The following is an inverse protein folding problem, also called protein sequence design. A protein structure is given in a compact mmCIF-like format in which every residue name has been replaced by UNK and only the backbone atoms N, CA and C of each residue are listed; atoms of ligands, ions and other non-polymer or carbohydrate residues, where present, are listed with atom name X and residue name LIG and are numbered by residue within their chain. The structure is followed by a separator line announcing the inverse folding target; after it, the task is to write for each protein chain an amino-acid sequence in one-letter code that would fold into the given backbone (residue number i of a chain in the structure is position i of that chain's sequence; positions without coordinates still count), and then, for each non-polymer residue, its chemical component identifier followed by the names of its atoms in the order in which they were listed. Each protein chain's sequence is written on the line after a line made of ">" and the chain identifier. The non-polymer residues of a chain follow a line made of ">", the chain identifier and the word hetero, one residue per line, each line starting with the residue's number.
data_IF_655929564649
#
_entry.id   IF_655929564649
#
_cell.length_a   1.000
_cell.length_b   1.000
_cell.length_c   1.000
_cell.angle_alpha   90.00
_cell.angle_beta   90.00
_cell.angle_gamma   90.00
#
_symmetry.space_group_name_H-M   'P 1'
#
loop_
_entity.id
_entity.type
_entity.pdbx_description
1 polymer ?
#
# COMPACT_ATOMS: atom_id res chain seq x y z
N UNK A 1 17.16 -21.25 -1.54
CA UNK A 1 16.73 -20.44 0.13
C UNK A 1 15.45 -21.15 0.40
N UNK A 2 14.73 -21.16 1.69
CA UNK A 2 14.18 -21.36 1.96
C UNK A 2 13.29 -19.46 2.59
N UNK A 3 12.59 -19.10 2.00
CA UNK A 3 11.95 -17.50 2.34
C UNK A 3 10.96 -18.20 3.08
N UNK A 4 10.29 -17.73 4.59
CA UNK A 4 9.80 -17.66 5.43
C UNK A 4 8.70 -16.79 4.88
N UNK A 5 7.29 -17.51 4.87
CA UNK A 5 6.21 -16.66 4.63
C UNK A 5 6.14 -15.56 5.50
N UNK A 6 5.26 -14.45 5.51
CA UNK A 6 4.66 -13.51 6.11
C UNK A 6 3.92 -13.07 4.55
N UNK A 7 2.42 -12.94 5.69
CA UNK A 7 0.87 -12.29 4.35
C UNK A 7 -0.23 -12.84 4.99
N UNK A 8 -1.22 -11.66 4.90
CA UNK A 8 -2.51 -11.58 5.87
C UNK A 8 -3.32 -10.69 4.93
N UNK A 9 -3.26 -11.28 3.41
CA UNK A 9 -4.40 -10.24 2.67
C UNK A 9 -3.90 -8.89 2.66
N UNK A 10 -3.57 -7.91 3.73
CA UNK A 10 -3.25 -6.64 3.46
C UNK A 10 -1.64 -6.61 3.54
N UNK A 11 -1.50 -5.52 3.10
CA UNK A 11 -0.30 -4.88 2.81
C UNK A 11 0.53 -5.57 2.09
N UNK A 12 0.10 -6.24 0.86
CA UNK A 12 0.92 -7.08 0.25
C UNK A 12 2.53 -6.80 -0.51
N UNK A 13 2.32 -4.90 -0.39
CA UNK A 13 3.67 -5.00 -0.98
C UNK A 13 4.68 -4.73 0.82
N UNK A 14 4.14 -4.00 1.81
CA UNK A 14 5.06 -4.29 3.07
C UNK A 14 5.62 -5.21 3.45
N UNK A 15 4.15 -6.47 3.28
CA UNK A 15 4.71 -7.84 3.90
C UNK A 15 5.91 -8.80 2.66
N UNK A 16 5.49 -7.80 1.57
CA UNK A 16 6.73 -8.76 0.51
C UNK A 16 8.14 -8.11 0.78
N UNK A 17 7.65 -6.84 1.33
CA UNK A 17 9.39 -6.15 1.64
C UNK A 17 9.59 -6.59 2.83
N UNK A 18 9.25 -6.97 3.79
CA UNK A 18 9.36 -7.79 5.03
C UNK A 18 9.83 -9.28 4.86
N UNK A 19 9.49 -9.36 4.42
CA UNK A 19 9.67 -11.09 3.57
C UNK A 19 11.33 -10.75 3.23
N UNK A 20 11.40 -10.11 2.25
CA UNK A 20 12.84 -9.89 1.40
C UNK A 20 13.91 -9.32 2.45
N UNK A 21 13.94 -8.55 3.11
CA UNK A 21 14.50 -7.64 4.18
C UNK A 21 14.89 -9.23 5.05
N UNK A 22 13.92 -9.68 5.98
CA UNK A 22 13.61 -10.72 6.92
C UNK A 22 15.33 -11.94 6.60
N UNK A 23 14.85 -12.43 4.92
CA UNK A 23 15.73 -13.12 4.22
C UNK A 23 17.17 -12.50 3.87
N UNK A 24 17.36 -11.42 3.31
CA UNK A 24 18.43 -10.33 3.55
C UNK A 24 19.50 -10.26 4.88
N UNK A 25 19.18 -11.00 5.78
CA UNK A 25 19.91 -10.95 7.20
C UNK A 25 19.30 -9.91 8.63
N UNK A 26 18.14 -9.24 7.83
CA UNK A 26 17.45 -8.35 9.06
C UNK A 26 17.50 -9.38 10.27
N UNK A 27 18.17 -8.76 11.52
CA UNK A 27 17.92 -9.38 13.11
C UNK A 27 15.73 -9.28 12.86
N UNK A 28 15.52 -10.33 13.47
CA UNK A 28 13.88 -10.53 13.24
C UNK A 28 13.47 -9.57 14.50
N UNK A 29 14.54 -9.19 15.52
CA UNK A 29 14.52 -8.34 16.57
C UNK A 29 14.54 -6.52 16.28
N UNK A 30 15.29 -6.52 15.05
CA UNK A 30 15.45 -5.12 14.58
C UNK A 30 14.72 -4.58 13.45
N UNK A 31 14.00 -6.41 13.21
CA UNK A 31 13.24 -5.17 11.80
C UNK A 31 11.43 -5.25 12.27
N UNK A 32 11.22 -4.09 11.55
CA UNK A 32 9.88 -3.49 12.04
C UNK A 32 8.38 -4.94 11.56
N UNK A 33 7.29 -4.54 11.89
CA UNK A 33 6.37 -5.16 11.81
C UNK A 33 5.77 -4.65 10.67
N UNK A 34 5.01 -5.77 9.43
CA UNK A 34 4.48 -5.21 8.62
C UNK A 34 3.38 -3.70 8.68
N UNK A 35 2.91 -3.28 9.86
CA UNK A 35 1.82 -2.36 9.83
C UNK A 35 2.89 -1.40 10.11
N UNK A 36 3.70 -1.25 10.71
CA UNK A 36 5.08 -0.16 10.64
C UNK A 36 5.64 0.10 10.14
N UNK A 37 6.39 -0.63 8.87
CA UNK A 37 6.69 -0.77 7.74
C UNK A 37 5.43 -0.08 6.50
N UNK A 38 4.26 -0.23 6.47
CA UNK A 38 3.42 0.25 6.10
C UNK A 38 3.46 1.90 6.47
N UNK A 39 3.27 2.52 7.62
CA UNK A 39 3.47 3.83 7.83
C UNK A 39 4.78 4.18 6.95
N UNK A 40 5.90 3.53 7.24
CA UNK A 40 7.00 3.89 6.30
C UNK A 40 7.17 4.55 5.45
N UNK A 41 6.28 3.82 4.16
CA UNK A 41 6.12 4.06 2.99
C UNK A 41 5.18 5.24 3.13
N UNK A 42 4.33 6.13 3.64
CA UNK A 42 3.39 6.95 4.35
C UNK A 42 2.25 6.81 3.50
N UNK A 43 1.95 5.45 2.77
CA UNK A 43 0.64 5.27 1.92
C UNK A 43 -0.86 5.27 2.98
N UNK A 44 -0.80 5.34 4.32
CA UNK A 44 -1.72 5.22 5.51
C UNK A 44 -2.40 6.63 5.34
N UNK A 45 -1.15 7.79 5.27
CA UNK A 45 -1.45 9.40 5.68
C UNK A 45 -2.24 10.06 4.29
N UNK A 46 -3.35 9.72 3.93
CA UNK A 46 -4.09 10.32 3.34
C UNK A 46 -5.64 9.94 2.51
N UNK A 47 -5.82 10.53 1.34
CA UNK A 47 -7.12 9.99 0.94
C UNK A 47 -6.97 10.62 -0.63
N UNK A 48 -7.41 9.60 -1.56
CA UNK A 48 -7.19 9.91 -3.13
C UNK A 48 -8.50 9.31 -3.47
N UNK A 49 -9.47 9.99 -3.87
CA UNK A 49 -10.95 9.96 -4.77
C UNK A 49 -10.78 10.50 -5.73
N UNK A 50 -10.92 9.44 -6.80
CA UNK A 50 -11.09 9.44 -8.40
C UNK A 50 -12.74 9.45 -8.72
N UNK A 51 -12.75 10.06 -9.69
CA UNK A 51 -14.33 10.50 -10.62
C UNK A 51 -14.04 10.87 -11.95
N UNK A 52 -13.79 9.57 -12.48
CA UNK A 52 -13.56 9.24 -14.26
C UNK A 52 -14.23 8.84 -15.10
N UNK A 53 -15.33 10.19 -15.30
CA UNK A 53 -16.91 9.96 -16.18
C UNK A 53 -17.62 9.08 -15.20
N UNK A 54 -18.07 7.82 -15.13
CA UNK A 54 -18.72 7.51 -13.98
C UNK A 54 -18.43 6.30 -13.71
N UNK A 55 -16.99 6.09 -13.41
CA UNK A 55 -15.97 5.65 -12.84
C UNK A 55 -15.53 6.23 -11.45
N UNK A 56 -16.16 5.78 -10.53
CA UNK A 56 -15.79 5.99 -8.88
C UNK A 56 -14.84 5.05 -8.49
N UNK A 57 -13.97 5.49 -8.03
CA UNK A 57 -12.77 4.95 -7.38
C UNK A 57 -12.26 5.54 -5.78
N UNK A 58 -11.84 5.20 -4.78
CA UNK A 58 -11.39 5.60 -3.92
C UNK A 58 -10.30 4.65 -3.22
N UNK A 59 -9.44 5.36 -3.04
CA UNK A 59 -8.03 4.61 -1.68
C UNK A 59 -7.86 5.42 -0.60
N UNK A 60 -7.97 4.81 0.63
CA UNK A 60 -7.64 5.62 1.63
C UNK A 60 -6.17 5.55 2.14
N UNK A 61 -5.61 6.23 1.25
CA UNK A 61 -4.08 6.49 0.58
C UNK A 61 -3.55 7.84 0.50
N UNK A 62 -2.34 8.60 1.01
CA UNK A 62 -1.58 9.36 0.48
C UNK A 62 -1.71 9.74 -1.39
N UNK A 63 -2.10 10.71 -1.62
CA UNK A 63 -2.52 10.94 -3.29
C UNK A 63 -1.14 11.15 -3.48
N UNK A 64 -0.07 11.83 -3.13
CA UNK A 64 1.35 11.96 -3.21
C UNK A 64 2.09 11.24 -3.56
N UNK A 65 1.91 9.76 -3.00
CA UNK A 65 2.60 8.23 -3.41
C UNK A 65 1.44 7.35 -4.06
N UNK A 66 2.95 6.39 -4.60
CA UNK A 66 1.60 4.85 -4.74
C UNK A 66 3.25 4.22 -4.28
N UNK A 67 2.91 2.78 -4.54
CA UNK A 67 3.17 1.51 -3.85
C UNK A 67 4.95 1.34 -3.50
N UNK A 68 4.81 1.91 -5.23
CA UNK A 68 6.52 1.33 -5.96
C UNK A 68 7.30 2.19 -5.23
N UNK A 69 7.11 3.56 -5.06
CA UNK A 69 7.55 4.97 -4.95
C UNK A 69 7.56 4.86 -2.72
N UNK A 70 6.41 4.48 -2.57
CA UNK A 70 6.47 4.03 -0.79
C UNK A 70 7.04 2.98 -0.44
N UNK A 71 7.95 1.76 -1.25
CA UNK A 71 8.70 1.07 -1.13
C UNK A 71 10.30 1.85 -0.96
N UNK A 72 10.31 2.45 -1.92
CA UNK A 72 11.82 3.24 -1.68
C UNK A 72 11.94 4.40 -0.77
N UNK A 73 10.87 4.78 -0.50
CA UNK A 73 10.64 5.65 0.86
C UNK A 73 10.97 4.44 2.11
N UNK A 74 10.34 3.43 2.09
CA UNK A 74 10.33 3.03 3.55
C UNK A 74 12.00 2.34 3.68
N UNK A 75 12.16 1.81 2.46
CA UNK A 75 14.02 1.30 2.36
C UNK A 75 15.21 2.66 3.26
N UNK A 76 14.75 3.73 2.57
CA UNK A 76 15.56 4.42 3.03
C UNK A 76 15.28 5.09 4.32
N UNK A 77 14.22 4.98 5.23
CA UNK A 77 13.98 5.28 6.39
C UNK A 77 14.69 4.23 7.20
N UNK A 78 14.75 2.92 6.79
CA UNK A 78 14.75 1.59 7.39
C UNK A 78 16.61 1.79 7.44
N UNK A 79 17.39 2.79 6.61
CA UNK A 79 18.73 2.36 5.97
C UNK A 79 18.80 1.05 5.78
N UNK A 80 18.18 0.73 4.79
CA UNK A 80 18.45 -0.36 3.40
C UNK A 80 18.56 0.38 2.10
N UNK A 81 19.22 -0.27 1.14
CA UNK A 81 19.61 -0.15 -0.38
C UNK A 81 18.89 -1.87 -0.50
N UNK A 82 18.80 -1.30 -2.27
CA UNK A 82 18.58 -2.67 -2.67
C UNK A 82 19.20 -2.12 -4.52
N UNK A 83 19.29 -3.33 -5.53
CA UNK A 83 20.00 -3.18 -6.91
C UNK A 83 17.81 -2.54 -7.07
N UNK A 84 17.66 -1.70 -8.06
CA UNK A 84 16.17 -1.88 -8.61
C UNK A 84 16.63 -2.30 -9.94
N UNK A 85 15.93 -2.84 -11.09
CA UNK A 85 16.07 -3.13 -11.82
C UNK A 85 14.52 -3.37 -12.58
N UNK A 86 14.44 -2.70 -14.07
CA UNK A 86 13.23 -2.29 -14.46
C UNK A 86 13.65 -2.72 -16.24
N UNK A 87 12.83 -2.68 -17.00
CA UNK A 87 12.83 -2.86 -18.59
C UNK A 87 13.47 -4.09 -18.92
N UNK A 88 13.23 -3.92 -20.20
CA UNK A 88 14.03 -5.21 -21.21
C UNK A 88 13.06 -6.13 -22.13
N UNK A 89 13.50 -7.31 -22.84
CA UNK A 89 12.61 -8.17 -23.37
C UNK A 89 12.10 -9.25 -22.11
N UNK A 90 11.24 -9.84 -22.59
CA UNK A 90 10.45 -10.79 -21.67
C UNK A 90 11.53 -11.79 -21.35
N UNK A 91 12.07 -12.11 -22.51
CA UNK A 91 13.32 -13.37 -21.97
C UNK A 91 14.86 -12.80 -21.38
N UNK A 92 15.43 -11.57 -21.21
CA UNK A 92 15.83 -10.98 -20.43
C UNK A 92 15.91 -10.72 -18.96
N UNK A 93 14.34 -10.01 -19.28
CA UNK A 93 13.87 -10.24 -17.88
C UNK A 93 13.67 -10.96 -16.91
N UNK A 94 13.27 -12.29 -17.61
CA UNK A 94 13.18 -13.51 -16.90
C UNK A 94 14.49 -14.52 -16.53
N UNK A 95 15.70 -14.11 -17.59
CA UNK A 95 17.04 -14.44 -16.98
C UNK A 95 17.28 -13.53 -15.92
N UNK A 96 17.14 -12.54 -15.75
CA UNK A 96 17.33 -11.25 -14.48
C UNK A 96 17.24 -11.96 -13.69
N UNK A 97 15.88 -12.42 -13.59
CA UNK A 97 14.78 -12.70 -12.20
C UNK A 97 15.48 -14.04 -11.56
N UNK A 98 15.71 -14.36 -12.58
CA UNK A 98 16.23 -16.50 -12.15
C UNK A 98 17.88 -15.85 -11.47
N UNK A 99 18.54 -15.21 -12.41
CA UNK A 99 20.28 -14.85 -11.72
C UNK A 99 19.68 -14.12 -10.55
N UNK A 100 18.67 -12.99 -9.88
CA UNK A 100 18.61 -12.71 -8.86
C UNK A 100 18.11 -13.27 -7.98
N UNK A 101 17.20 -14.35 -8.05
CA UNK A 101 16.86 -15.27 -7.21
C UNK A 101 16.99 -16.19 -7.03
N UNK A 102 18.29 -16.34 -7.67
CA UNK A 102 19.75 -17.52 -7.36
C UNK A 102 20.45 -16.83 -6.17
N UNK A 103 20.62 -15.49 -5.91
CA UNK A 103 21.70 -15.16 -5.32
C UNK A 103 20.97 -14.26 -3.77
N UNK A 104 19.50 -14.33 -3.73
CA UNK A 104 18.60 -13.84 -2.78
C UNK A 104 17.30 -13.76 -2.85
N UNK A 105 16.61 -13.09 -1.82
CA UNK A 105 15.34 -12.81 -2.05
C UNK A 105 15.16 -11.62 -2.88
N UNK A 106 13.94 -11.78 -3.92
CA UNK A 106 13.43 -10.69 -4.69
C UNK A 106 12.35 -10.50 -4.52
N UNK A 107 12.04 -8.59 -4.78
CA UNK A 107 10.88 -8.56 -4.40
C UNK A 107 10.58 -7.70 -5.77
N UNK A 108 9.51 -8.76 -6.64
CA UNK A 108 8.79 -8.18 -7.67
C UNK A 108 7.51 -7.61 -7.67
N UNK A 109 7.38 -6.60 -8.45
CA UNK A 109 6.09 -5.60 -8.43
C UNK A 109 6.52 -4.45 -9.15
N UNK A 110 5.30 -3.28 -9.33
CA UNK A 110 4.12 -4.04 -9.72
C UNK A 110 3.42 -5.05 -10.69
N UNK A 111 3.02 -5.87 -10.51
CA UNK A 111 2.18 -6.78 -10.93
C UNK A 111 0.79 -6.30 -11.64
N UNK A 112 -0.16 -6.82 -12.39
CA UNK A 112 -1.55 -6.68 -12.85
C UNK A 112 -1.97 -7.71 -12.37
N UNK A 113 -2.73 -7.85 -10.72
CA UNK A 113 -3.84 -8.65 -10.35
C UNK A 113 -4.31 -9.42 -10.85
N UNK A 114 -4.72 -8.91 -12.15
CA UNK A 114 -5.94 -9.13 -13.78
C UNK A 114 -5.36 -10.36 -14.48
N UNK A 115 -3.93 -10.50 -14.15
CA UNK A 115 -3.16 -11.49 -14.97
C UNK A 115 -2.87 -13.03 -13.93
N UNK A 116 -2.58 -12.35 -12.54
CA UNK A 116 -2.70 -13.62 -11.68
C UNK A 116 -3.50 -14.76 -11.97
N UNK A 117 -3.52 -15.64 -12.39
CA UNK A 117 -4.62 -16.41 -12.66
C UNK A 117 -4.56 -17.35 -11.51
N UNK A 118 -3.87 -17.69 -10.68
CA UNK A 118 -4.26 -18.01 -9.19
C UNK A 118 -5.04 -17.86 -8.17
N UNK A 119 -5.38 -16.48 -8.50
CA UNK A 119 -6.26 -15.83 -7.75
C UNK A 119 -7.85 -15.82 -7.58
N UNK A 120 -8.20 -15.93 -7.37
CA UNK A 120 -9.74 -16.36 -7.28
C UNK A 120 -10.38 -14.60 -7.87
N UNK A 121 -11.22 -15.21 -8.87
CA UNK A 121 -11.63 -13.56 -9.61
C UNK A 121 -10.75 -12.55 -10.17
N UNK A 122 -9.52 -13.10 -10.38
CA UNK A 122 -8.30 -12.39 -10.75
C UNK A 122 -8.51 -11.21 -11.75
N UNK A 123 -9.70 -11.78 -13.01
CA UNK A 123 -9.64 -10.99 -13.87
C UNK A 123 -10.72 -9.71 -13.73
N UNK A 124 -11.42 -9.80 -12.81
CA UNK A 124 -11.97 -8.23 -12.15
C UNK A 124 -10.64 -7.42 -11.45
N UNK A 125 -9.97 -7.87 -10.97
CA UNK A 125 -8.92 -7.36 -10.49
C UNK A 125 -7.82 -6.38 -11.82
N UNK A 126 -7.96 -6.34 -12.69
CA UNK A 126 -7.24 -6.04 -13.90
C UNK A 126 -6.88 -4.64 -13.61
N UNK A 127 -5.76 -4.09 -13.22
CA UNK A 127 -5.14 -2.71 -13.52
C UNK A 127 -5.18 -2.55 -11.57
N UNK A 128 -5.36 -3.26 -11.28
CA UNK A 128 -4.60 -3.24 -9.77
C UNK A 128 -3.43 -3.95 -9.67
N UNK A 129 -2.57 -3.05 -9.12
CA UNK A 129 -1.06 -3.78 -8.52
C UNK A 129 -0.90 -4.56 -7.42
N UNK A 130 0.08 -5.20 -7.44
CA UNK A 130 0.59 -6.62 -6.55
C UNK A 130 2.18 -6.39 -6.38
N UNK A 131 2.21 -7.11 -5.42
CA UNK A 131 3.85 -7.56 -5.37
C UNK A 131 4.26 -8.71 -4.71
N UNK A 132 5.02 -9.54 -5.04
CA UNK A 132 5.39 -10.74 -4.65
C UNK A 132 6.83 -11.28 -4.32
N UNK A 133 7.18 -12.02 -3.34
CA UNK A 133 8.71 -12.38 -3.59
C UNK A 133 8.83 -13.97 -4.48
N UNK A 134 9.87 -13.89 -4.77
CA UNK A 134 10.13 -14.89 -5.69
C UNK A 134 11.15 -15.87 -5.52
N UNK A 135 10.96 -16.82 -4.95
CA UNK A 135 11.41 -17.80 -4.43
C UNK A 135 12.76 -18.28 -5.46
N UNK A 136 12.07 -18.41 -6.58
CA UNK A 136 13.10 -18.95 -7.70
C UNK A 136 12.22 -19.18 -8.84
N UNK A 137 13.19 -19.54 -9.92
CA UNK A 137 12.42 -20.02 -11.50
C UNK A 137 13.32 -21.12 -12.09
N UNK A 138 12.63 -22.15 -12.07
CA UNK A 138 12.33 -23.51 -12.17
C UNK A 138 12.05 -24.09 -13.70
N UNK A 139 12.88 -24.01 -14.48
CA UNK A 139 12.16 -24.42 -15.94
C UNK A 139 11.41 -23.25 -16.23
N UNK A 140 10.22 -23.95 -16.90
CA UNK A 140 9.30 -22.69 -17.37
C UNK A 140 8.29 -22.30 -16.19
N UNK A 141 9.09 -22.20 -14.74
CA UNK A 141 7.84 -22.11 -13.46
C UNK A 141 8.66 -20.73 -13.00
N UNK A 142 7.93 -20.10 -12.79
CA UNK A 142 8.04 -18.69 -11.42
C UNK A 142 7.47 -19.66 -10.26
N UNK A 143 8.08 -19.63 -9.25
CA UNK A 143 7.55 -19.84 -7.88
C UNK A 143 7.83 -18.26 -7.18
N UNK A 144 6.57 -17.77 -6.41
CA UNK A 144 6.25 -16.63 -5.24
C UNK A 144 6.41 -17.18 -3.96
N UNK A 145 6.19 -16.42 -2.98
CA UNK A 145 5.10 -16.26 -2.05
C UNK A 145 4.56 -14.51 -2.09
N UNK A 146 3.30 -15.05 -2.63
CA UNK A 146 2.16 -13.96 -2.59
C UNK A 146 1.65 -13.53 -1.20
N UNK A 147 2.07 -12.27 -0.78
CA UNK A 147 1.40 -12.23 0.82
C UNK A 147 -0.50 -12.09 0.92
N UNK A 148 -0.93 -12.08 -0.30
CA UNK A 148 -2.32 -12.33 -0.19
C UNK A 148 -2.96 -13.95 0.23
N UNK A 149 -2.46 -14.65 0.96
CA UNK A 149 -2.53 -15.46 1.73
C UNK A 149 -2.51 -16.87 0.64
N UNK A 150 -1.11 -16.85 -0.68
CA UNK A 150 -0.87 -17.56 -1.20
C UNK A 150 0.53 -17.98 -1.53
N UNK A 151 1.06 -18.61 -0.34
CA UNK A 151 2.75 -18.99 -0.12
C UNK A 151 3.08 -19.86 -1.09
N UNK A 152 3.80 -20.11 -1.27
CA UNK A 152 4.70 -20.91 -2.63
C UNK A 152 4.12 -21.91 -3.89
N UNK A 153 3.41 -20.16 -4.63
CA UNK A 153 2.50 -20.59 -5.60
C UNK A 153 3.73 -20.78 -6.86
N UNK A 154 3.10 -21.78 -7.71
CA UNK A 154 4.27 -22.19 -8.83
C UNK A 154 3.89 -21.39 -10.49
N UNK A 155 3.68 -20.56 -11.13
CA UNK A 155 3.03 -20.48 -12.42
C UNK A 155 3.75 -20.52 -13.47
N UNK A 156 3.34 -21.11 -14.37
CA UNK A 156 3.82 -20.86 -15.53
C UNK A 156 4.70 -19.56 -16.28
N UNK A 157 5.93 -19.48 -16.55
CA UNK A 157 6.75 -18.39 -16.69
C UNK A 157 6.42 -17.07 -17.47
N UNK A 158 5.18 -17.26 -18.52
CA UNK A 158 4.72 -16.70 -19.38
C UNK A 158 3.65 -15.90 -19.07
N UNK A 159 2.78 -16.67 -18.24
CA UNK A 159 2.00 -15.93 -17.37
C UNK A 159 2.43 -14.78 -16.11
N UNK A 160 3.42 -15.34 -15.47
CA UNK A 160 4.12 -14.32 -14.73
C UNK A 160 4.38 -13.06 -15.33
N UNK A 161 5.42 -13.48 -16.65
CA UNK A 161 5.48 -12.47 -17.65
C UNK A 161 4.82 -11.14 -17.60
N UNK A 162 3.34 -11.59 -17.85
CA UNK A 162 2.58 -10.76 -18.43
C UNK A 162 1.87 -9.92 -17.56
N UNK A 163 1.86 -11.02 -16.21
CA UNK A 163 1.38 -10.34 -14.94
C UNK A 163 2.38 -8.79 -14.82
N UNK A 164 3.65 -9.37 -14.70
CA UNK A 164 4.62 -8.55 -14.02
C UNK A 164 5.16 -7.35 -15.41
N UNK A 165 4.38 -7.27 -16.50
CA UNK A 165 4.58 -6.26 -17.41
C UNK A 165 4.13 -4.79 -17.12
N UNK A 166 3.04 -5.54 -15.94
CA UNK A 166 2.04 -4.37 -15.56
C UNK A 166 1.55 -3.12 -16.54
N UNK A 167 1.16 -3.69 -17.55
CA UNK A 167 0.66 -2.75 -18.77
C UNK A 167 -0.52 -1.57 -18.16
N UNK A 168 -1.67 -2.12 -17.32
CA UNK A 168 -2.75 -1.97 -16.79
C UNK A 168 -2.64 -1.14 -15.55
N UNK A 169 -1.28 -0.74 -15.30
CA UNK A 169 -0.93 -0.21 -13.52
C UNK A 169 -0.85 1.10 -13.79
N UNK A 170 -1.20 1.98 -13.41
CA UNK A 170 -1.58 3.12 -14.08
C UNK A 170 -0.34 3.82 -13.20
N UNK A 171 0.63 3.76 -12.36
CA UNK A 171 2.18 4.26 -12.03
C UNK A 171 2.92 3.42 -12.74
N UNK A 172 2.88 2.27 -13.21
CA UNK A 172 3.92 1.75 -13.38
C UNK A 172 4.57 1.82 -15.19
N UNK A 173 5.59 2.66 -15.76
CA UNK A 173 5.66 3.23 -17.05
C UNK A 173 6.55 2.36 -17.33
N UNK A 174 7.00 1.52 -16.99
CA UNK A 174 8.44 0.52 -17.32
C UNK A 174 7.78 -1.12 -16.57
N UNK A 175 8.08 -1.59 -17.64
CA UNK A 175 7.62 -2.58 -16.67
C UNK A 175 8.58 -3.65 -16.20
N UNK A 176 8.62 -5.23 -15.72
CA UNK A 176 9.50 -5.85 -15.44
C UNK A 176 10.24 -5.37 -14.23
N UNK A 177 9.69 -4.38 -13.55
CA UNK A 177 10.02 -4.07 -12.13
C UNK A 177 10.44 -5.02 -10.84
N UNK A 178 11.64 -4.96 -10.33
CA UNK A 178 12.31 -5.72 -9.53
C UNK A 178 13.29 -5.06 -8.39
N UNK A 179 13.23 -5.73 -7.25
CA UNK A 179 13.84 -4.95 -6.44
C UNK A 179 15.20 -6.33 -5.26
N UNK A 180 16.40 -6.23 -5.97
CA UNK A 180 17.23 -7.54 -5.41
C UNK A 180 18.17 -6.87 -4.35
N UNK A 181 19.11 -7.80 -4.29
CA UNK A 181 20.24 -7.51 -3.97
C UNK A 181 20.43 -6.76 -2.41
N UNK A 182 19.58 -6.56 -1.45
CA UNK A 182 19.28 -5.70 0.05
C UNK A 182 20.38 -5.54 0.84
N UNK A 183 20.61 -5.01 1.26
CA UNK A 183 22.14 -4.62 2.13
C UNK A 183 21.63 -3.40 3.18
N UNK A 184 21.58 -3.76 4.33
CA UNK A 184 21.22 -2.96 5.38
C UNK A 184 22.95 -2.05 5.60
N UNK A 185 22.95 -0.40 5.39
CA UNK A 185 23.74 0.25 4.59
C UNK A 185 23.76 1.67 6.51
N UNK A 186 22.89 1.30 7.20
CA UNK A 186 22.73 2.39 8.22
C UNK A 186 21.51 1.47 9.08
N UNK A 187 21.75 1.66 10.40
CA UNK A 187 20.75 1.12 11.70
C UNK A 187 20.14 2.06 12.67
N UNK A 188 19.14 3.06 11.77
CA UNK A 188 18.58 4.04 12.81
C UNK A 188 17.83 3.50 13.71
N UNK A 189 17.30 4.59 14.68
CA UNK A 189 16.47 4.09 15.34
C UNK A 189 15.45 4.51 15.04
N UNK A 190 14.44 4.02 15.79
CA UNK A 190 12.73 4.06 15.46
C UNK A 190 12.64 5.59 15.47
N UNK A 191 12.74 6.34 16.85
CA UNK A 191 12.44 7.69 16.44
C UNK A 191 13.49 8.49 15.19
N UNK A 192 14.67 8.13 14.47
CA UNK A 192 14.75 8.44 13.45
C UNK A 192 13.52 7.69 12.63
N UNK A 193 13.77 6.92 12.22
CA UNK A 193 12.60 6.48 11.16
C UNK A 193 11.57 7.09 11.18
N UNK A 194 10.72 7.15 12.28
CA UNK A 194 9.41 8.34 12.24
C UNK A 194 9.75 9.42 11.92
N UNK A 195 10.62 10.42 12.38
CA UNK A 195 11.08 11.40 12.17
C UNK A 195 11.16 11.68 10.54
N UNK A 196 11.64 11.11 9.99
CA UNK A 196 12.05 10.91 8.63
C UNK A 196 10.81 10.84 7.72
N UNK A 197 10.07 9.91 8.52
CA UNK A 197 8.75 9.73 7.23
C UNK A 197 7.08 10.87 7.98
N UNK A 198 7.10 11.45 9.15
CA UNK A 198 6.23 12.28 9.23
C UNK A 198 5.96 14.01 8.34
N UNK A 199 7.02 14.59 7.87
CA UNK A 199 6.61 15.53 6.75
C UNK A 199 5.88 15.04 6.30
N UNK A 200 6.17 13.97 5.26
CA UNK A 200 5.57 13.32 4.13
C UNK A 200 4.26 12.54 4.07
N UNK A 201 3.86 12.34 5.36
CA UNK A 201 2.86 11.91 6.15
C UNK A 201 1.78 13.15 6.49
N UNK A 202 2.20 14.35 7.00
CA UNK A 202 1.55 15.31 7.07
C UNK A 202 1.40 16.24 5.43
N UNK A 203 1.89 15.69 4.81
CA UNK A 203 1.84 16.63 3.25
C UNK A 203 0.44 15.58 2.37
N UNK A 204 0.88 14.15 2.34
CA UNK A 204 -0.42 13.21 1.74
C UNK A 204 -1.50 13.76 2.56
N UNK A 205 -1.73 13.79 4.16
CA UNK A 205 -2.99 13.83 4.72
C UNK A 205 -3.80 15.23 4.30
N UNK A 206 -2.60 16.32 4.02
CA UNK A 206 -3.33 17.73 4.21
C UNK A 206 -3.27 17.92 1.99
N UNK A 207 -2.74 16.78 1.33
CA UNK A 207 -3.40 16.65 0.15
C UNK A 207 -4.43 16.47 -0.67
N UNK A 208 -4.46 18.00 -0.82
CA UNK A 208 -5.98 18.21 -2.29
C UNK A 208 -5.14 18.10 -3.79
N UNK A 209 -5.51 16.65 -5.02
CA UNK A 209 -4.24 17.28 -6.29
C UNK A 209 -5.59 18.37 -7.35
N UNK A 210 -6.47 18.83 -6.28
CA UNK A 210 -7.54 19.70 -6.96
C UNK A 210 -7.75 19.46 -8.54
N UNK A 211 -7.61 18.73 -8.88
CA UNK A 211 -7.87 18.37 -10.88
C UNK A 211 -9.48 18.23 -10.45
N UNK A 212 -10.48 18.24 -11.89
CA UNK A 212 -11.63 17.59 -12.09
C UNK A 212 -11.93 16.65 -11.51
N UNK A 213 -10.95 15.84 -11.85
CA UNK A 213 -11.65 14.34 -11.80
C UNK A 213 -10.89 13.70 -10.73
N UNK A 214 -9.85 14.23 -9.37
CA UNK A 214 -9.56 13.76 -8.40
C UNK A 214 -8.93 14.56 -7.09
N UNK A 215 -9.53 13.83 -6.26
CA UNK A 215 -9.60 14.80 -4.82
C UNK A 215 -9.15 14.02 -3.94
N UNK A 216 -8.69 15.19 -2.76
CA UNK A 216 -7.56 14.43 -1.82
C UNK A 216 -8.58 15.35 -0.23
N UNK A 217 -8.10 14.57 0.82
CA UNK A 217 -8.19 15.22 2.04
C UNK A 217 -9.66 15.15 2.55
N UNK A 218 -10.37 15.76 3.27
CA UNK A 218 -11.42 16.29 4.04
C UNK A 218 -12.64 16.32 2.80
N UNK A 219 -12.07 16.97 1.75
CA UNK A 219 -13.38 17.08 0.34
C UNK A 219 -13.60 15.63 -0.31
N UNK A 220 -12.19 15.16 -0.36
CA UNK A 220 -12.79 13.23 -0.64
C UNK A 220 -13.86 13.18 -0.40
N UNK A 221 -13.44 12.67 1.30
CA UNK A 221 -14.68 12.06 1.92
C UNK A 221 -16.17 12.91 1.89
N UNK A 222 -16.21 14.18 1.85
CA UNK A 222 -17.75 14.74 1.58
C UNK A 222 -17.83 14.42 0.19
N UNK A 223 -17.34 14.34 -0.87
CA UNK A 223 -17.48 13.78 -2.48
C UNK A 223 -17.99 12.46 -2.15
N UNK A 224 -16.95 11.57 -1.46
CA UNK A 224 -17.90 10.15 -1.48
C UNK A 224 -18.86 10.27 -0.83
N UNK A 225 -19.23 10.41 0.46
CA UNK A 225 -20.64 10.61 0.80
C UNK A 225 -21.74 11.22 0.26
N UNK A 226 -21.43 12.33 -0.58
CA UNK A 226 -22.78 12.47 -1.60
C UNK A 226 -22.79 11.47 -2.53
N UNK A 227 -22.15 10.61 -3.19
CA UNK A 227 -21.89 9.85 -4.04
C UNK A 227 -22.98 8.72 -3.29
N UNK A 228 -22.41 7.87 -2.13
CA UNK A 228 -22.73 7.06 -1.51
C UNK A 228 -24.55 7.30 -1.33
N UNK A 229 -25.12 8.26 -1.55
CA UNK A 229 -26.27 8.40 -1.23
C UNK A 229 -27.25 8.38 -2.31
N UNK A 230 -26.23 8.24 -3.48
CA UNK A 230 -26.86 8.05 -5.07
C UNK A 230 -27.03 6.70 -5.19
N UNK A 231 -27.45 6.29 -6.89
CA UNK A 231 -27.31 5.16 -7.08
C UNK A 231 -25.87 4.71 -7.32
N UNK A 232 -25.29 3.15 -6.77
CA UNK A 232 -23.88 2.94 -6.54
C UNK A 232 -23.97 1.81 -7.63
N UNK A 233 -22.43 2.08 -8.47
CA UNK A 233 -22.16 1.12 -9.18
C UNK A 233 -21.34 -0.08 -8.47
N UNK A 234 -21.78 -1.43 -8.98
CA UNK A 234 -21.26 -2.46 -8.46
C UNK A 234 -19.98 -2.95 -7.93
N UNK A 235 -18.77 -1.97 -9.16
CA UNK A 235 -17.71 -1.85 -8.80
C UNK A 235 -17.38 -1.16 -7.45
N UNK A 236 -17.80 -0.19 -7.49
CA UNK A 236 -17.50 0.73 -6.25
C UNK A 236 -17.74 -0.09 -5.14
N UNK A 237 -19.12 -0.93 -5.26
CA UNK A 237 -19.47 -1.63 -3.78
C UNK A 237 -18.47 -2.77 -3.74
N UNK A 238 -18.09 -3.30 -4.60
CA UNK A 238 -16.97 -4.32 -4.61
C UNK A 238 -15.49 -4.06 -3.67
N UNK A 239 -15.09 -2.97 -4.68
CA UNK A 239 -14.09 -2.11 -4.47
C UNK A 239 -13.84 -1.89 -2.48
N UNK A 240 -15.26 -1.16 -2.22
CA UNK A 240 -15.36 -0.46 -1.19
C UNK A 240 -15.33 -2.06 -0.16
N UNK A 241 -16.28 -2.40 -0.04
CA UNK A 241 -16.25 -3.96 0.95
C UNK A 241 -15.21 -4.32 0.80
N UNK A 242 -14.88 -5.20 -0.15
CA UNK A 242 -13.55 -6.15 -0.19
C UNK A 242 -12.18 -5.89 -0.25
N UNK A 243 -11.91 -4.50 -0.23
CA UNK A 243 -10.21 -3.66 0.04
C UNK A 243 -10.70 -2.57 0.63
N UNK A 244 -11.59 -1.36 0.49
CA UNK A 244 -11.26 -0.22 1.06
C UNK A 244 -11.01 -0.02 1.98
N UNK A 245 -12.75 -0.29 2.68
CA UNK A 245 -12.39 0.07 3.54
C UNK A 245 -11.97 -0.99 4.89
N UNK A 246 -11.87 -2.26 4.97
CA UNK A 246 -10.89 -3.11 5.56
C UNK A 246 -9.81 -2.56 5.76
N UNK A 247 -9.02 -2.16 4.69
CA UNK A 247 -7.74 -1.71 4.53
C UNK A 247 -7.35 -0.55 5.13
N UNK A 248 -8.58 0.47 4.93
CA UNK A 248 -8.67 1.53 6.06
C UNK A 248 -8.06 1.61 7.14
N UNK A 249 -9.64 0.83 8.01
CA UNK A 249 -9.13 0.50 9.24
C UNK A 249 -7.92 0.04 9.89
N UNK A 250 -7.71 -0.72 9.04
CA UNK A 250 -5.80 -1.50 9.46
C UNK A 250 -5.35 -0.48 9.23
N UNK A 251 -5.17 0.32 8.02
CA UNK A 251 -3.91 1.79 8.16
C UNK A 251 -4.02 2.43 9.47
N UNK A 252 -5.56 2.80 9.63
CA UNK A 252 -5.86 4.14 10.80
C UNK A 252 -5.24 3.63 12.06
N UNK A 253 -5.41 1.96 12.39
CA UNK A 253 -5.10 1.51 13.58
C UNK A 253 -3.26 1.47 14.17
N UNK A 254 -2.87 1.08 12.76
CA UNK A 254 -0.99 1.11 12.50
C UNK A 254 -0.88 2.57 12.89
N UNK A 255 -1.45 3.22 11.75
CA UNK A 255 -0.79 5.01 12.05
C UNK A 255 -1.30 5.33 13.64
N UNK A 256 -2.17 5.02 14.35
CA UNK A 256 -2.39 5.55 15.44
C UNK A 256 -1.29 4.75 16.39
N UNK A 257 -0.58 3.66 16.11
CA UNK A 257 0.13 3.13 17.36
C UNK A 257 1.71 3.81 16.55
N UNK A 258 1.79 4.30 15.42
CA UNK A 258 3.20 4.89 14.92
C UNK A 258 3.10 5.95 15.23
N UNK A 259 2.19 7.00 15.50
CA UNK A 259 1.64 8.37 16.10
C UNK A 259 2.02 8.41 17.47
N UNK A 260 1.72 7.61 17.86
CA UNK A 260 1.45 7.35 19.44
C UNK A 260 3.12 7.62 19.84
N UNK A 261 4.13 6.31 18.97
CA UNK A 261 5.19 6.35 19.56
C UNK A 261 6.23 7.29 18.96
N UNK A 262 5.57 8.23 18.19
CA UNK A 262 6.19 9.48 17.75
C UNK A 262 6.05 10.63 18.97
N UNK A 263 5.16 10.10 19.44
CA UNK A 263 4.74 11.03 21.07
C UNK A 263 3.25 12.47 20.62
N UNK A 264 3.00 12.12 19.21
CA UNK A 264 1.80 12.67 18.70
C UNK A 264 0.99 12.20 19.00
N UNK A 265 0.52 12.02 20.76
CA UNK A 265 -0.63 11.37 21.26
C UNK A 265 -2.26 11.99 20.63
N UNK A 266 -2.45 13.46 20.25
CA UNK A 266 -3.67 13.44 19.93
C UNK A 266 -3.98 13.17 18.74
N UNK A 267 -2.95 13.34 17.65
CA UNK A 267 -3.56 12.53 16.21
C UNK A 267 -3.36 11.32 16.02
N UNK A 268 -2.65 10.46 17.07
CA UNK A 268 -3.13 9.10 17.35
C UNK A 268 -4.54 8.70 18.16
N UNK A 269 -4.88 9.76 18.71
CA UNK A 269 -6.59 9.22 19.00
C UNK A 269 -7.05 9.50 17.73
N UNK A 270 -6.95 10.35 17.20
CA UNK A 270 -7.67 10.50 15.79
C UNK A 270 -7.52 9.62 15.15
N UNK A 271 -6.37 8.97 14.30
CA UNK A 271 -6.63 8.01 13.87
C UNK A 271 -6.95 6.53 14.68
N UNK A 272 -7.29 6.54 15.98
CA UNK A 272 -7.78 5.50 16.31
C UNK A 272 -9.63 5.35 16.18
N UNK A 273 -10.10 6.83 15.95
CA UNK A 273 -11.19 7.14 15.76
C UNK A 273 -11.62 6.37 13.86
N UNK A 274 -10.66 7.38 13.38
CA UNK A 274 -11.20 6.61 12.28
C UNK A 274 -10.59 5.73 11.64
N UNK A 275 -10.32 4.62 12.44
CA UNK A 275 -10.09 3.13 12.65
C UNK A 275 -11.64 2.57 12.99
N UNK A 276 -12.20 2.96 13.93
CA UNK A 276 -13.51 2.68 14.85
C UNK A 276 -14.59 3.00 13.32
N UNK A 277 -14.47 3.84 12.53
CA UNK A 277 -15.31 4.64 11.57
C UNK A 277 -15.33 3.61 10.59
N UNK A 278 -14.10 3.33 10.13
CA UNK A 278 -13.92 2.53 8.83
C UNK A 278 -14.81 1.10 8.97
N UNK A 279 -14.06 0.54 10.12
CA UNK A 279 -14.90 -0.42 10.83
C UNK A 279 -16.55 -0.85 10.84
N UNK A 280 -16.72 0.68 11.40
CA UNK A 280 -18.21 0.75 11.53
C UNK A 280 -18.50 1.04 9.98
N UNK A 281 -18.19 1.46 8.93
CA UNK A 281 -18.89 1.88 7.89
C UNK A 281 -18.54 0.75 6.98
N UNK A 282 -17.42 -0.64 7.26
CA UNK A 282 -17.55 -1.61 6.34
C UNK A 282 -18.70 -2.22 6.79
N UNK A 283 -19.28 -2.52 7.84
CA UNK A 283 -20.57 -3.33 8.28
C UNK A 283 -21.82 -3.08 8.10
N UNK A 284 -21.55 -1.29 7.77
CA UNK A 284 -22.96 -1.11 7.56
C UNK A 284 -23.13 -0.86 5.60
N UNK A 285 -22.02 -1.18 4.93
CA UNK A 285 -21.83 -0.88 3.44
C UNK A 285 -21.75 -2.28 2.81
N UNK A 286 -21.48 -3.29 3.61
CA UNK A 286 -21.94 -4.98 3.40
C UNK A 286 -23.64 -5.01 3.61
N UNK A 287 -24.17 -4.65 4.74
CA UNK A 287 -25.52 -4.61 4.59
C UNK A 287 -26.31 -3.60 3.65
N UNK A 288 -25.35 -2.85 2.86
CA UNK A 288 -26.13 -1.78 1.85
C UNK A 288 -26.81 -0.84 1.95
N UNK A 289 -26.59 -0.32 3.39
CA UNK A 289 -26.91 0.24 3.99
C UNK A 289 -25.84 2.13 3.85
N UNK A 290 -26.35 2.70 2.38
CA UNK A 290 -25.62 3.59 1.94
C UNK A 290 -25.62 4.72 2.84
N UNK A 291 -26.73 5.59 2.92
CA UNK A 291 -26.89 6.51 3.93
C UNK A 291 -25.99 6.39 5.11
N UNK A 292 -26.14 5.10 6.14
CA UNK A 292 -25.09 5.06 7.12
C UNK A 292 -23.84 5.72 6.89
N UNK A 293 -23.15 4.43 6.12
CA UNK A 293 -22.26 4.45 5.28
C UNK A 293 -21.98 6.11 4.57
N UNK A 294 -22.37 6.85 4.08
CA UNK A 294 -22.17 8.16 4.20
C UNK A 294 -22.22 9.05 5.02
N UNK A 295 -22.53 9.00 6.44
CA UNK A 295 -23.00 9.64 7.34
C UNK A 295 -21.35 9.76 8.14
N UNK A 296 -21.12 8.83 7.99
CA UNK A 296 -19.52 8.10 8.60
C UNK A 296 -18.66 8.20 7.87
N UNK A 297 -18.61 8.78 6.37
CA UNK A 297 -17.81 9.38 5.62
C UNK A 297 -17.73 10.87 6.00
N UNK A 298 -19.30 11.56 6.36
CA UNK A 298 -18.78 12.99 6.60
C UNK A 298 -18.22 12.98 8.10
N UNK A 299 -18.22 11.92 8.90
CA UNK A 299 -17.21 12.05 10.22
C UNK A 299 -16.02 11.99 9.87
N UNK A 300 -15.74 11.16 8.71
CA UNK A 300 -14.25 10.78 8.71
C UNK A 300 -13.77 12.05 7.71
N UNK A 301 -14.52 12.80 7.32
CA UNK A 301 -13.68 14.29 6.82
C UNK A 301 -13.96 15.31 7.85
N UNK A 302 -14.41 15.32 8.73
CA UNK A 302 -14.47 16.19 10.15
C UNK A 302 -12.71 15.55 10.91
N UNK A 303 -12.37 14.13 11.12
CA UNK A 303 -11.42 13.77 11.60
C UNK A 303 -10.04 14.16 10.78
N UNK A 304 -10.74 13.67 9.33
CA UNK A 304 -9.23 14.62 8.62
C UNK A 304 -8.92 15.41 8.73
N UNK A 305 -9.58 16.30 8.50
CA UNK A 305 -9.68 17.81 8.64
C UNK A 305 -8.61 18.15 10.32
N UNK A 306 -9.13 17.43 11.60
CA UNK A 306 -8.38 17.36 13.08
C UNK A 306 -7.11 16.66 12.87
N UNK A 307 -6.41 15.59 11.93
CA UNK A 307 -5.40 15.24 11.74
C UNK A 307 -4.38 16.18 11.35
N UNK A 308 -5.10 17.17 10.00
CA UNK A 308 -4.38 17.58 9.37
C UNK A 308 -3.74 18.41 10.55
N UNK A 309 -4.73 19.15 10.98
CA UNK A 309 -4.43 20.40 11.81
C UNK A 309 -3.18 19.68 13.22
N UNK A 310 -3.52 18.83 13.73
CA UNK A 310 -2.68 17.68 15.42
C UNK A 310 -1.50 17.64 14.45
N UNK A 311 -1.14 18.03 13.30
CA UNK A 311 0.03 17.65 12.82
C UNK A 311 0.71 18.66 12.24
N UNK A 312 0.41 19.84 12.02
CA UNK A 312 0.65 21.29 11.79
C UNK A 312 2.15 21.13 12.64
N UNK A 313 3.72 21.55 12.40
CA UNK A 313 4.17 22.24 13.23
C UNK A 313 3.68 22.86 14.12
N UNK A 314 4.33 23.11 15.42
CA UNK A 314 4.31 23.95 16.65
C UNK A 314 4.85 24.71 15.84
N UNK A 315 3.88 26.21 15.75
CA UNK A 315 4.71 27.50 15.15
C UNK A 315 6.10 27.98 15.99
N UNK A 316 6.93 28.28 15.43
CA UNK A 316 8.37 28.76 15.83
C UNK A 316 8.30 29.85 16.11
N UNK A 317 6.97 30.74 16.62
CA UNK A 317 6.43 31.90 16.86
C UNK A 317 6.73 32.05 18.59
N UNK A 318 7.55 32.15 19.05
CA UNK A 318 8.04 31.96 20.52
C UNK A 318 9.52 32.05 20.60
N UNK A 319 10.18 32.93 19.87
CA UNK A 319 11.87 33.45 20.78
C UNK A 319 11.70 34.91 20.60
#
# INVERSE_FOLDING_TARGET
>A
MTIRYTGNAAYGYANSLYMALRESGAPPTELPEPGFLECLTTMPFGTDYLRVGRDLLVYFSSPLANPDQGLSTALDALGWECREERDGTPEAALARLGEAAARGPVLAGPLDMGALGYMPQHAQLSGSDHFVVVLGVEGERVRVHDPDGYPCVAMPAVEFLRAWRAERVRYAPTPYAMRSGFRQTRRPTREAMIARTLGAARAGLAADPGGPDRYGGPRAFRLLAADLRGAMAKRLVGHLTSFALPLAARRSHDAAAFLREAGHAEAAGLFERKAQCFGEAQYWAVQERWTDTADLMEALADLEGALIHALEPADASGG
#
